data_IF_563486135548
#
_entry.id   IF_563486135548
#
_cell.length_a   1.000
_cell.length_b   1.000
_cell.length_c   1.000
_cell.angle_alpha   90.00
_cell.angle_beta   90.00
_cell.angle_gamma   90.00
#
_symmetry.space_group_name_H-M   'P 1'
#
loop_
_entity.id
_entity.type
_entity.pdbx_description
1 polymer ?
#
# COMPACT_ATOMS: atom_id res chain seq x y z
N UNK A 1 -13.91 -8.31 -2.47
CA UNK A 1 -13.06 -9.36 -3.34
C UNK A 1 -13.03 -10.85 -2.43
N UNK A 2 -12.80 -10.76 -1.25
CA UNK A 2 -12.91 -11.92 -0.35
C UNK A 2 -14.22 -12.69 0.06
N UNK A 3 -15.30 -11.64 0.31
CA UNK A 3 -16.37 -11.77 1.06
C UNK A 3 -17.10 -13.12 0.07
N UNK A 4 -17.57 -13.16 -1.33
CA UNK A 4 -18.25 -14.35 -1.88
C UNK A 4 -17.16 -15.36 -1.94
N UNK A 5 -15.53 -15.82 -1.41
CA UNK A 5 -15.66 -16.96 -1.13
C UNK A 5 -15.31 -17.54 -0.15
N UNK A 6 -14.83 -16.76 1.04
CA UNK A 6 -14.98 -17.16 2.30
C UNK A 6 -16.54 -16.85 3.56
N UNK A 7 -16.82 -17.85 4.56
CA UNK A 7 -18.14 -17.59 5.52
C UNK A 7 -17.70 -16.42 5.91
N UNK A 8 -16.76 -16.12 6.68
CA UNK A 8 -16.56 -14.84 7.30
C UNK A 8 -15.00 -14.17 6.51
N UNK A 9 -15.43 -12.72 6.59
CA UNK A 9 -14.07 -12.19 6.88
C UNK A 9 -14.04 -10.93 7.68
N UNK A 10 -13.18 -10.75 8.12
CA UNK A 10 -12.15 -10.07 8.94
C UNK A 10 -11.28 -8.89 8.66
N UNK A 11 -11.48 -7.78 8.64
CA UNK A 11 -10.25 -6.61 8.46
C UNK A 11 -10.38 -5.85 9.40
N UNK A 12 -9.01 -5.83 9.52
CA UNK A 12 -8.07 -5.51 11.20
C UNK A 12 -6.86 -4.40 10.09
N UNK A 13 -7.42 -3.22 11.18
CA UNK A 13 -6.54 -1.82 11.00
C UNK A 13 -6.40 -1.28 12.51
N UNK A 14 -5.24 -0.56 12.04
CA UNK A 14 -5.11 0.68 13.50
C UNK A 14 -5.50 1.99 13.65
N UNK A 15 -6.02 2.42 12.64
CA UNK A 15 -6.51 3.76 12.66
C UNK A 15 -8.19 3.25 11.92
N UNK A 16 -8.85 4.21 13.85
CA UNK A 16 -10.03 4.65 13.56
C UNK A 16 -11.30 4.64 12.52
N UNK A 17 -10.44 6.15 11.53
CA UNK A 17 -10.61 6.13 10.46
C UNK A 17 -11.02 5.66 9.38
N UNK A 18 -9.98 5.19 8.99
CA UNK A 18 -9.91 3.91 8.16
C UNK A 18 -11.17 2.55 7.89
N UNK A 19 -11.20 2.23 9.85
CA UNK A 19 -12.27 1.47 9.60
C UNK A 19 -13.72 2.63 9.96
N UNK A 20 -13.74 3.04 10.06
CA UNK A 20 -15.03 4.06 9.75
C UNK A 20 -15.46 4.13 8.40
N UNK A 21 -14.38 4.30 7.50
CA UNK A 21 -14.75 4.41 6.21
C UNK A 21 -14.99 3.09 5.46
N UNK A 22 -14.00 2.08 5.77
CA UNK A 22 -14.31 0.73 5.18
C UNK A 22 -16.14 0.49 5.54
N UNK A 23 -16.55 0.59 6.98
CA UNK A 23 -17.31 0.37 7.60
C UNK A 23 -19.08 0.53 6.46
N UNK A 24 -18.53 2.25 6.60
CA UNK A 24 -19.55 2.30 5.93
C UNK A 24 -19.83 2.38 4.29
N UNK A 25 -18.88 1.79 3.86
CA UNK A 25 -18.60 1.83 2.40
C UNK A 25 -19.24 0.12 1.91
N UNK A 26 -19.15 -0.75 3.10
CA UNK A 26 -19.27 -2.33 3.28
C UNK A 26 -20.36 -2.19 2.49
N UNK A 27 -21.04 -3.69 1.80
CA UNK A 27 -22.41 -4.10 1.90
C UNK A 27 -23.00 -5.51 2.13
N UNK A 28 -21.33 -6.24 2.06
CA UNK A 28 -21.37 -7.57 2.49
C UNK A 28 -21.48 -8.02 4.06
N UNK A 29 -22.42 -8.54 4.14
CA UNK A 29 -23.05 -8.99 5.87
C UNK A 29 -21.87 -10.39 6.48
N UNK A 30 -20.59 -11.23 5.35
CA UNK A 30 -19.84 -11.58 6.37
C UNK A 30 -19.04 -11.13 6.43
N UNK A 31 -19.23 -9.56 6.63
CA UNK A 31 -17.74 -8.89 7.08
C UNK A 31 -17.93 -8.24 7.69
N UNK A 32 -16.86 -8.01 8.74
CA UNK A 32 -16.28 -7.02 9.92
C UNK A 32 -14.92 -6.78 10.15
N UNK A 33 -15.58 -5.93 10.51
CA UNK A 33 -14.34 -4.50 10.94
C UNK A 33 -13.77 -4.73 12.00
N UNK A 34 -12.60 -4.56 12.79
CA UNK A 34 -12.31 -4.25 13.85
C UNK A 34 -11.08 -3.62 14.38
N UNK A 35 -10.85 -2.55 15.63
CA UNK A 35 -9.70 -1.78 15.79
C UNK A 35 -8.54 -3.05 16.04
N UNK A 36 -7.14 -2.86 15.83
CA UNK A 36 -6.28 -3.94 16.13
C UNK A 36 -5.04 -3.90 15.46
N UNK A 37 -3.63 -4.50 15.71
CA UNK A 37 -2.45 -4.43 14.94
C UNK A 37 -2.49 -5.94 14.58
N UNK A 38 -1.66 -6.27 13.33
CA UNK A 38 -1.03 -7.55 12.82
C UNK A 38 -0.98 -8.51 13.85
N UNK A 39 -0.15 -8.05 14.69
CA UNK A 39 0.78 -8.64 15.70
C UNK A 39 -0.40 -9.48 16.80
N UNK A 40 -1.34 -8.54 16.89
CA UNK A 40 -2.33 -9.72 18.02
C UNK A 40 -4.09 -9.44 17.06
N UNK A 41 -4.42 -11.05 16.28
CA UNK A 41 -5.40 -10.62 15.06
C UNK A 41 -6.70 -10.78 16.26
N UNK A 42 -6.68 -11.54 17.59
CA UNK A 42 -7.72 -11.99 18.99
C UNK A 42 -8.51 -12.69 17.79
N UNK A 43 -8.06 -13.85 17.30
CA UNK A 43 -8.78 -15.05 16.86
C UNK A 43 -8.26 -16.09 17.67
N UNK A 44 -9.07 -17.43 17.80
CA UNK A 44 -8.52 -18.89 17.66
C UNK A 44 -7.46 -19.40 17.22
N UNK A 45 -6.47 -20.03 17.80
CA UNK A 45 -5.44 -20.81 17.14
C UNK A 45 -6.05 -21.51 16.19
N UNK A 46 -5.20 -22.19 14.78
CA UNK A 46 -5.57 -22.73 13.81
C UNK A 46 -6.66 -22.65 13.17
N UNK A 47 -7.30 -21.35 13.12
CA UNK A 47 -8.71 -21.33 12.76
C UNK A 47 -8.84 -19.95 11.41
N UNK A 48 -7.48 -19.53 11.00
CA UNK A 48 -7.82 -18.80 9.81
C UNK A 48 -7.09 -19.91 8.53
N UNK A 49 -7.93 -19.65 7.39
CA UNK A 49 -7.36 -19.60 6.32
C UNK A 49 -6.73 -19.20 5.76
N UNK A 50 -6.69 -18.16 5.26
CA UNK A 50 -6.29 -16.75 4.78
C UNK A 50 -5.68 -15.78 5.91
N UNK A 51 -4.60 -15.28 5.22
CA UNK A 51 -4.56 -13.94 5.83
C UNK A 51 -3.89 -13.39 4.58
N UNK A 52 -4.56 -12.22 4.39
CA UNK A 52 -3.92 -11.40 3.42
C UNK A 52 -3.16 -9.91 4.07
N UNK A 53 -2.38 -9.69 3.57
CA UNK A 53 -1.79 -7.68 3.75
C UNK A 53 -1.51 -7.14 2.79
N UNK A 54 -2.41 -6.35 2.55
CA UNK A 54 -2.73 -5.37 1.12
C UNK A 54 -1.20 -3.93 1.79
N UNK A 55 -0.93 -3.98 0.83
CA UNK A 55 0.21 -2.16 0.87
C UNK A 55 0.73 -1.86 2.46
N UNK A 56 0.66 -3.38 3.80
CA UNK A 56 1.12 -2.78 5.20
C UNK A 56 2.51 -3.59 5.76
N UNK A 57 2.55 -4.70 5.34
CA UNK A 57 3.16 -5.47 6.00
C UNK A 57 4.87 -4.61 6.19
N UNK A 58 4.92 -3.80 5.76
CA UNK A 58 6.17 -3.03 6.20
C UNK A 58 6.18 -1.64 7.42
N UNK A 59 5.04 -1.89 7.66
CA UNK A 59 4.93 -1.10 9.28
C UNK A 59 4.75 -1.94 10.43
N UNK A 60 4.46 -3.30 10.19
CA UNK A 60 4.51 -4.79 11.35
C UNK A 60 6.19 -4.81 12.26
N UNK A 61 5.79 -5.22 13.39
CA UNK A 61 7.11 -6.32 13.61
C UNK A 61 6.61 -7.63 13.18
N UNK A 62 7.79 -7.86 12.24
CA UNK A 62 7.60 -9.08 11.63
C UNK A 62 7.48 -10.23 12.43
N UNK A 63 8.04 -10.00 13.65
CA UNK A 63 8.70 -11.40 14.45
C UNK A 63 7.71 -11.02 15.07
N UNK A 64 7.11 -10.24 15.86
CA UNK A 64 5.56 -10.93 16.36
C UNK A 64 4.35 -10.98 15.59
N UNK A 65 4.49 -10.69 14.32
CA UNK A 65 3.48 -10.77 12.91
C UNK A 65 3.55 -12.31 12.62
N UNK A 66 4.83 -12.93 12.76
CA UNK A 66 4.75 -14.29 12.46
C UNK A 66 4.78 -15.16 13.05
N UNK A 67 4.61 -14.50 14.21
CA UNK A 67 4.25 -15.93 15.36
C UNK A 67 2.50 -15.90 15.61
N UNK A 68 2.18 -14.73 15.24
CA UNK A 68 0.94 -14.80 15.52
C UNK A 68 0.53 -15.49 13.90
N UNK A 69 0.66 -14.87 12.69
CA UNK A 69 0.14 -15.83 11.91
C UNK A 69 0.35 -17.40 11.80
N UNK A 70 1.75 -18.09 12.10
CA UNK A 70 1.74 -19.53 12.85
C UNK A 70 0.72 -20.00 13.59
N UNK A 71 0.41 -19.07 14.88
CA UNK A 71 -0.57 -19.69 16.00
C UNK A 71 -2.25 -19.56 15.10
N UNK A 72 -2.38 -18.62 14.22
CA UNK A 72 -3.57 -18.54 13.88
C UNK A 72 -4.08 -19.61 12.42
N UNK A 73 -3.20 -19.33 11.83
CA UNK A 73 -3.46 -19.73 10.55
C UNK A 73 -3.48 -21.63 10.86
N UNK A 74 -4.90 -22.12 10.26
CA UNK A 74 -4.74 -23.64 10.17
C UNK A 74 -3.77 -24.30 8.98
N UNK A 75 -3.79 -25.64 9.37
CA UNK A 75 -2.81 -26.40 8.87
C UNK A 75 -2.74 -26.21 6.90
N UNK A 76 -1.83 -26.01 6.06
CA UNK A 76 -1.93 -25.89 5.08
C UNK A 76 -3.24 -24.22 4.63
N UNK A 77 -2.99 -23.77 5.42
CA UNK A 77 -3.77 -22.05 5.35
C UNK A 77 -2.23 -20.89 4.41
N UNK A 78 -2.99 -19.91 4.12
CA UNK A 78 -1.87 -19.20 3.51
C UNK A 78 -1.70 -17.46 4.05
N UNK A 79 -0.58 -17.12 3.95
CA UNK A 79 -0.08 -15.52 4.08
C UNK A 79 -0.15 -15.04 2.20
N UNK A 80 -1.14 -14.54 2.12
CA UNK A 80 -0.80 -13.83 1.08
C UNK A 80 -0.62 -12.25 1.17
N UNK A 81 1.23 -11.86 0.88
CA UNK A 81 1.20 -10.23 1.36
C UNK A 81 0.88 -9.86 -0.51
N UNK A 82 0.54 -8.80 -0.89
CA UNK A 82 0.49 -8.55 -1.99
C UNK A 82 0.53 -6.49 -1.69
N UNK A 83 1.10 -5.55 -3.28
CA UNK A 83 1.29 -4.65 -3.30
C UNK A 83 1.32 -4.36 -4.69
N UNK A 84 1.51 -2.63 -4.78
CA UNK A 84 1.61 -2.31 -6.01
C UNK A 84 2.90 -0.93 -6.18
N UNK A 85 3.41 -1.27 -7.03
CA UNK A 85 4.83 -0.03 -7.59
C UNK A 85 3.94 1.27 -7.79
N UNK A 86 4.63 2.20 -7.88
CA UNK A 86 4.12 3.95 -8.37
C UNK A 86 3.43 3.51 -9.32
N UNK A 87 2.38 4.26 -9.52
CA UNK A 87 1.96 4.83 -10.81
C UNK A 87 3.32 5.54 -11.90
N UNK A 88 2.98 4.42 -13.00
CA UNK A 88 3.82 5.13 -14.21
C UNK A 88 2.83 5.43 -15.45
N UNK A 89 3.11 6.82 -15.52
CA UNK A 89 1.91 7.23 -17.35
C UNK A 89 2.62 6.48 -17.99
N UNK A 90 1.56 5.87 -19.12
CA UNK A 90 1.58 5.40 -20.28
C UNK A 90 1.65 5.91 -21.50
N UNK A 91 1.06 7.44 -21.21
CA UNK A 91 1.42 8.24 -22.59
C UNK A 91 2.02 9.36 -22.36
N UNK A 92 2.38 10.26 -23.28
CA UNK A 92 3.63 11.17 -23.20
C UNK A 92 4.70 10.85 -23.35
N UNK A 93 5.60 11.58 -22.96
CA UNK A 93 7.40 11.23 -23.14
C UNK A 93 8.12 10.78 -22.42
N UNK A 94 8.98 10.00 -22.20
CA UNK A 94 10.06 9.14 -21.61
C UNK A 94 10.03 10.40 -20.11
N UNK A 95 10.42 11.64 -20.78
CA UNK A 95 10.99 12.62 -19.40
C UNK A 95 9.84 12.60 -18.45
N UNK A 96 8.20 12.41 -18.44
CA UNK A 96 7.00 12.82 -17.87
C UNK A 96 7.28 11.41 -17.25
N UNK A 97 7.52 10.14 -17.63
CA UNK A 97 7.48 9.02 -16.74
C UNK A 97 8.67 8.73 -16.03
N UNK A 98 9.55 9.81 -15.86
CA UNK A 98 11.31 9.80 -15.10
C UNK A 98 10.54 10.83 -14.23
N UNK A 99 9.65 12.17 -14.46
CA UNK A 99 9.76 13.02 -13.42
C UNK A 99 8.74 12.89 -12.68
N UNK A 100 7.51 12.00 -12.97
CA UNK A 100 6.34 11.13 -12.24
C UNK A 100 7.37 10.33 -11.23
N UNK A 101 8.28 9.22 -11.71
CA UNK A 101 9.05 8.39 -10.80
C UNK A 101 9.47 9.28 -9.59
N UNK A 102 10.81 9.80 -10.36
CA UNK A 102 11.27 10.96 -9.02
C UNK A 102 10.82 11.84 -7.98
N UNK A 103 9.45 11.81 -8.30
CA UNK A 103 8.11 12.47 -7.76
C UNK A 103 8.21 11.46 -6.03
N UNK A 104 7.92 10.43 -6.53
CA UNK A 104 8.03 9.49 -5.43
C UNK A 104 9.25 9.06 -4.79
N UNK A 105 10.30 8.62 -5.79
CA UNK A 105 11.56 8.02 -5.54
C UNK A 105 12.55 9.05 -4.44
N UNK A 106 12.39 10.17 -5.53
CA UNK A 106 13.97 11.28 -4.61
C UNK A 106 13.38 12.34 -3.90
N UNK A 107 11.97 12.86 -4.30
CA UNK A 107 11.46 14.05 -4.01
C UNK A 107 10.44 13.75 -2.78
N UNK A 108 9.81 12.75 -2.45
CA UNK A 108 8.75 12.23 -1.65
C UNK A 108 9.48 11.20 -1.28
N UNK A 109 10.53 10.51 -1.52
CA UNK A 109 11.06 9.26 -1.08
C UNK A 109 11.79 9.38 0.38
N UNK A 110 12.88 10.73 0.15
CA UNK A 110 13.36 11.39 1.66
C UNK A 110 12.56 11.09 3.29
N UNK A 111 11.50 11.17 2.57
CA UNK A 111 10.03 10.85 3.45
C UNK A 111 9.78 9.68 3.98
N UNK A 112 10.15 8.89 3.35
CA UNK A 112 9.62 7.47 3.68
C UNK A 112 10.68 6.83 4.68
N UNK A 113 10.02 5.93 5.44
CA UNK A 113 10.72 5.29 6.29
C UNK A 113 11.27 3.79 5.43
N UNK A 114 12.38 3.41 6.15
CA UNK A 114 13.25 2.93 5.13
C UNK A 114 12.56 1.07 5.15
N UNK A 115 11.52 1.15 5.78
CA UNK A 115 11.18 -0.18 5.81
C UNK A 115 9.88 0.13 4.08
N UNK A 116 9.16 0.98 4.33
CA UNK A 116 8.12 1.29 3.34
C UNK A 116 9.07 1.60 1.73
N UNK A 117 10.57 2.05 1.92
CA UNK A 117 11.05 1.89 0.88
C UNK A 117 11.34 0.91 0.23
N UNK A 118 11.35 0.02 1.01
CA UNK A 118 12.20 -1.46 0.35
C UNK A 118 10.61 -1.93 0.18
N UNK A 119 9.86 -2.08 0.58
CA UNK A 119 8.54 -2.59 0.07
C UNK A 119 7.78 -1.76 -1.12
N UNK A 120 8.11 -0.80 -1.59
CA UNK A 120 7.58 -0.11 -2.70
C UNK A 120 8.21 0.25 -3.46
N UNK A 121 9.45 0.14 -3.64
CA UNK A 121 10.97 0.59 -4.59
C UNK A 121 10.98 -1.34 -4.95
N UNK A 122 11.19 -1.94 -3.86
CA UNK A 122 11.87 -3.64 -4.26
C UNK A 122 10.66 -4.29 -4.48
N UNK A 123 9.31 -3.94 -4.42
CA UNK A 123 8.68 -4.99 -4.32
C UNK A 123 8.74 -6.33 -3.31
N UNK A 124 8.93 -5.86 -2.09
CA UNK A 124 8.66 -6.82 -1.41
C UNK A 124 10.02 -7.83 -1.35
N UNK A 125 10.84 -7.47 -1.96
CA UNK A 125 12.26 -8.95 -2.29
C UNK A 125 13.52 -9.22 -1.59
N UNK A 126 13.24 -8.03 -0.50
CA UNK A 126 13.87 -8.38 0.42
C UNK A 126 13.34 -8.99 1.74
N UNK A 127 14.73 -9.81 2.23
CA UNK A 127 14.78 -11.21 2.74
C UNK A 127 13.50 -11.23 4.19
N UNK A 128 13.46 -9.93 4.50
CA UNK A 128 12.56 -10.05 5.86
C UNK A 128 10.84 -9.68 5.47
N UNK A 129 10.81 -9.31 4.03
CA UNK A 129 9.26 -9.61 3.23
C UNK A 129 9.06 -11.12 2.43
N UNK A 130 10.47 -12.05 2.52
CA UNK A 130 10.61 -12.85 1.54
C UNK A 130 10.61 -14.06 2.02
N UNK A 131 10.80 -14.11 3.64
CA UNK A 131 11.20 -15.36 4.23
C UNK A 131 10.30 -15.19 5.42
N UNK A 132 9.36 -16.25 5.77
CA UNK A 132 8.90 -16.36 7.07
C UNK A 132 9.17 -17.64 7.73
N UNK A 133 9.44 -17.38 9.10
CA UNK A 133 9.94 -18.33 10.19
C UNK A 133 9.05 -19.64 10.08
N UNK A 134 7.52 -19.62 9.80
CA UNK A 134 6.70 -20.49 10.28
C UNK A 134 7.05 -20.86 8.91
N UNK A 135 7.33 -21.12 8.15
CA UNK A 135 7.36 -21.48 6.86
C UNK A 135 8.62 -22.52 6.26
N UNK A 136 8.83 -23.55 5.97
CA UNK A 136 10.24 -24.37 5.13
C UNK A 136 10.24 -24.01 3.84
N UNK A 137 8.93 -23.54 3.17
CA UNK A 137 8.71 -23.80 1.77
C UNK A 137 8.82 -21.85 1.23
N UNK A 138 9.71 -22.46 0.28
CA UNK A 138 9.89 -20.33 -0.20
C UNK A 138 8.67 -20.18 -1.17
N UNK A 139 8.34 -18.77 -0.56
CA UNK A 139 7.13 -18.31 -1.04
C UNK A 139 7.00 -18.50 -2.45
N UNK A 140 5.82 -18.68 -2.91
CA UNK A 140 5.30 -18.18 -4.00
C UNK A 140 5.18 -17.13 -4.81
N UNK A 141 6.22 -16.38 -5.88
CA UNK A 141 5.72 -15.09 -6.03
C UNK A 141 5.00 -15.17 -7.27
N UNK A 142 4.19 -14.14 -7.44
CA UNK A 142 3.79 -13.89 -8.70
C UNK A 142 3.95 -12.26 -9.01
N UNK A 143 4.35 -11.91 -10.13
CA UNK A 143 4.26 -10.58 -10.74
C UNK A 143 3.45 -10.19 -11.45
N UNK A 144 1.98 -9.46 -11.04
CA UNK A 144 1.30 -9.64 -11.71
C UNK A 144 1.55 -8.20 -13.04
N UNK A 145 0.82 -8.58 -14.67
CA UNK A 145 1.00 -7.39 -15.24
C UNK A 145 0.33 -5.82 -14.57
N UNK A 146 0.84 -5.20 -14.90
CA UNK A 146 0.44 -3.56 -14.72
C UNK A 146 -0.87 -3.28 -15.14
N UNK A 147 -2.11 -3.39 -14.51
CA UNK A 147 -3.09 -2.57 -14.76
C UNK A 147 -2.97 -1.06 -15.19
N UNK A 148 -3.40 -1.06 -16.29
CA UNK A 148 -3.71 0.66 -16.85
C UNK A 148 -5.50 1.26 -16.39
N UNK A 149 -5.03 2.51 -15.67
CA UNK A 149 -6.20 2.96 -15.73
C UNK A 149 -6.05 4.02 -16.39
N UNK A 150 -7.36 4.91 -16.79
CA UNK A 150 -7.11 6.32 -17.44
C UNK A 150 -7.58 7.00 -16.17
N UNK A 151 -6.85 8.25 -16.33
CA UNK A 151 -6.49 9.02 -14.76
C UNK A 151 -6.07 10.27 -15.44
N UNK A 152 -6.79 11.75 -15.02
CA UNK A 152 -6.78 12.70 -15.26
C UNK A 152 -5.02 13.63 -14.57
N UNK A 153 -4.73 14.30 -14.75
CA UNK A 153 -3.24 15.06 -13.59
C UNK A 153 -4.09 15.41 -12.44
N UNK A 154 -5.13 15.83 -12.24
CA UNK A 154 -5.87 15.88 -10.78
C UNK A 154 -6.11 14.91 -10.15
N UNK A 155 -6.22 13.50 -10.89
CA UNK A 155 -6.22 12.14 -9.66
C UNK A 155 -5.02 12.26 -9.66
N UNK A 156 -3.73 12.34 -10.23
CA UNK A 156 -2.16 11.46 -10.09
C UNK A 156 -2.36 12.83 -8.63
N UNK A 157 -2.53 14.03 -8.59
CA UNK A 157 -2.43 15.02 -7.92
C UNK A 157 -2.90 14.41 -6.58
N UNK A 158 -4.21 13.94 -6.69
CA UNK A 158 -4.71 13.46 -5.53
C UNK A 158 -4.25 12.15 -4.91
N UNK A 159 -3.79 11.06 -5.89
CA UNK A 159 -3.44 9.89 -5.45
C UNK A 159 -1.81 10.28 -4.47
N UNK A 160 -1.11 11.28 -4.77
CA UNK A 160 0.02 11.50 -4.47
C UNK A 160 0.03 12.58 -2.96
N UNK A 161 -0.97 12.42 -2.91
CA UNK A 161 -1.39 13.71 -1.39
C UNK A 161 -2.32 12.17 -0.46
N UNK A 162 -2.47 11.67 -1.10
CA UNK A 162 -2.75 10.18 -0.22
C UNK A 162 -1.64 9.30 0.36
N UNK A 163 -0.56 9.85 0.04
CA UNK A 163 0.86 8.99 0.54
C UNK A 163 1.30 9.49 1.54
N UNK A 164 1.90 8.32 2.65
CA UNK A 164 2.57 8.47 3.76
C UNK A 164 3.53 9.41 3.94
N UNK A 165 4.67 9.40 2.24
CA UNK A 165 5.29 10.10 2.35
C UNK A 165 5.35 11.81 1.98
N UNK A 166 3.97 11.78 1.33
CA UNK A 166 3.32 13.38 1.12
C UNK A 166 2.90 13.77 2.48
N UNK A 167 2.07 12.95 3.38
CA UNK A 167 1.64 13.60 4.52
C UNK A 167 2.90 13.51 5.83
N UNK A 168 4.18 12.78 5.50
CA UNK A 168 5.53 13.07 6.15
C UNK A 168 5.74 14.47 5.72
N UNK A 169 6.03 14.45 4.22
CA UNK A 169 6.27 15.91 3.94
C UNK A 169 5.84 17.23 4.64
N UNK A 170 4.68 16.68 4.33
CA UNK A 170 3.43 18.13 4.84
C UNK A 170 3.58 18.51 6.18
N UNK A 171 3.52 17.05 7.41
CA UNK A 171 3.81 17.07 8.58
C UNK A 171 5.48 18.04 9.09
N UNK A 172 6.35 17.77 8.16
CA UNK A 172 7.47 18.38 8.20
C UNK A 172 7.78 19.79 8.07
N UNK A 173 7.05 20.11 6.81
CA UNK A 173 7.45 21.43 5.92
C UNK A 173 6.59 22.14 6.61
N UNK A 174 5.28 21.90 6.38
CA UNK A 174 4.11 22.69 6.41
C UNK A 174 3.44 22.49 5.61
N UNK A 175 2.09 23.78 5.57
CA UNK A 175 0.97 23.15 4.36
C UNK A 175 1.32 24.42 3.30
N UNK A 176 2.20 25.24 3.27
CA UNK A 176 2.33 26.42 2.06
C UNK A 176 3.59 25.73 1.07
N UNK A 177 4.38 25.08 1.61
CA UNK A 177 5.41 24.22 0.85
C UNK A 177 4.67 23.10 0.75
N UNK A 178 4.05 22.01 1.30
CA UNK A 178 3.26 21.11 0.46
C UNK A 178 2.34 21.13 -0.65
N UNK A 179 1.55 22.64 -0.40
CA UNK A 179 0.53 22.82 -1.29
C UNK A 179 1.49 23.38 -2.80
N UNK A 180 2.57 24.26 -2.59
CA UNK A 180 3.33 24.26 -3.37
C UNK A 180 4.18 23.30 -4.19
N UNK A 181 4.35 22.23 -3.77
CA UNK A 181 5.14 21.12 -4.15
C UNK A 181 4.07 20.65 -5.17
N UNK A 182 2.81 20.00 -4.95
CA UNK A 182 1.68 19.86 -5.88
C UNK A 182 1.23 20.82 -6.87
N UNK A 183 1.34 22.13 -6.74
CA UNK A 183 1.38 22.93 -7.86
C UNK A 183 2.09 23.18 -8.63
N UNK A 184 3.26 23.03 -8.12
CA UNK A 184 4.29 23.02 -9.02
C UNK A 184 4.86 22.05 -10.20
N UNK A 185 4.12 20.49 -9.37
CA UNK A 185 4.67 18.89 -10.11
C UNK A 185 3.53 19.44 -10.78
N UNK A 186 2.11 19.93 -10.48
CA UNK A 186 0.88 19.91 -11.48
C UNK A 186 1.05 20.30 -12.66
N UNK A 187 2.13 21.71 -12.81
CA UNK A 187 2.14 22.73 -13.67
C UNK A 187 2.94 22.21 -14.52
N UNK A 188 4.00 20.88 -13.94
CA UNK A 188 5.01 20.53 -14.82
C UNK A 188 4.52 19.67 -15.27
N UNK A 189 3.99 18.81 -15.01
CA UNK A 189 3.17 17.32 -15.65
C UNK A 189 2.46 17.84 -16.72
N UNK A 190 1.28 19.33 -16.26
CA UNK A 190 0.64 19.48 -17.99
C UNK A 190 1.71 20.15 -19.10
N UNK A 191 3.01 20.56 -18.78
CA UNK A 191 3.59 21.40 -19.57
C UNK A 191 4.06 20.64 -20.93
N UNK A 192 4.67 18.98 -19.87
CA UNK A 192 4.83 17.92 -20.28
C UNK A 192 4.25 17.28 -21.35
N UNK A 193 2.96 17.11 -21.16
CA UNK A 193 1.83 16.61 -21.65
C UNK A 193 1.44 17.39 -22.82
N UNK A 194 1.81 18.50 -23.00
CA UNK A 194 1.41 19.21 -23.92
C UNK A 194 0.36 20.60 -23.62
N UNK A 195 0.41 20.53 -22.88
CA UNK A 195 -0.81 22.14 -22.03
C UNK A 195 -0.15 23.34 -22.32
N UNK A 196 -1.17 24.24 -23.14
CA UNK A 196 -0.14 25.49 -23.41
C UNK A 196 0.23 26.74 -21.85
N UNK A 197 1.38 26.53 -22.54
CA UNK A 197 1.65 27.78 -21.61
C UNK A 197 0.92 29.06 -21.39
N UNK A 198 0.05 28.84 -20.26
CA UNK A 198 -0.59 30.50 -19.93
C UNK A 198 0.72 31.69 -19.84
#
# INVERSE_FOLDING_TARGET
ILSPYFEQVIGLDNSEEQLLHAKGTTKCQNVSYRLGSAENLKVADSSVDLITVGMAIHWFDLQQFCKEVDRVLRPRGVLAVYGYNFPRPSVGCVSLANTVYSMFTDTLGQYMRVESRLASIDGYRAPQFSKFPFSSQSPLRFEFSSTTQKASIEDLIGYISTTSSYQNYLEKQGETEASALLTDFKSQIAEQLGGEKK
#
